data_IF_622695464480
#
_entry.id   IF_622695464480
#
_cell.length_a   1.000
_cell.length_b   1.000
_cell.length_c   1.000
_cell.angle_alpha   90.00
_cell.angle_beta   90.00
_cell.angle_gamma   90.00
#
_symmetry.space_group_name_H-M   'P 1'
#
loop_
_entity.id
_entity.type
_entity.pdbx_description
1 polymer ?
#
# COMPACT_ATOMS: atom_id res chain seq x y z
N UNK A 1 44.61 -2.28 39.58
CA UNK A 1 43.75 -3.07 38.60
C UNK A 1 43.27 -4.30 39.38
N UNK A 2 41.84 -4.45 39.34
CA UNK A 2 41.57 -5.96 39.43
C UNK A 2 41.49 -6.33 38.13
N UNK A 3 41.80 -8.07 38.06
CA UNK A 3 42.13 -9.43 37.53
C UNK A 3 40.27 -8.41 36.71
N UNK A 4 40.40 -7.86 35.63
CA UNK A 4 39.31 -8.55 34.46
C UNK A 4 38.26 -9.52 34.74
N UNK A 5 37.26 -9.76 34.77
CA UNK A 5 36.87 -10.92 35.50
C UNK A 5 35.89 -11.73 34.17
N UNK A 6 35.91 -11.36 33.21
CA UNK A 6 35.54 -11.35 31.76
C UNK A 6 35.67 -10.29 30.65
N UNK A 7 35.90 -10.87 29.28
CA UNK A 7 35.74 -9.62 28.10
C UNK A 7 35.09 -10.17 27.25
N UNK A 8 34.21 -9.51 26.30
CA UNK A 8 33.49 -9.62 25.07
C UNK A 8 33.60 -8.72 24.24
N UNK A 9 34.04 -8.68 23.00
CA UNK A 9 33.68 -8.02 22.03
C UNK A 9 33.15 -8.12 20.82
N UNK A 10 32.37 -6.82 20.44
CA UNK A 10 31.40 -6.34 19.73
C UNK A 10 31.90 -5.54 18.45
N UNK A 11 31.27 -5.77 16.92
CA UNK A 11 31.73 -5.08 16.01
C UNK A 11 32.33 -3.94 16.45
N UNK A 12 32.19 -3.04 17.27
CA UNK A 12 32.83 -1.95 17.06
C UNK A 12 32.95 -1.41 18.74
N UNK A 13 33.09 -1.84 19.90
CA UNK A 13 33.32 -2.06 21.12
C UNK A 13 33.61 -2.94 22.33
N UNK A 14 34.38 -2.78 22.94
CA UNK A 14 34.96 -3.97 23.97
C UNK A 14 34.53 -3.54 25.00
N UNK A 15 33.64 -4.85 25.64
CA UNK A 15 33.34 -4.63 27.01
C UNK A 15 33.98 -5.72 27.91
N UNK A 16 34.68 -5.08 29.35
CA UNK A 16 35.77 -5.71 30.07
C UNK A 16 34.64 -5.53 31.47
N UNK A 17 34.24 -6.90 32.06
CA UNK A 17 34.01 -6.46 33.75
C UNK A 17 35.30 -6.65 34.23
N UNK A 18 35.02 -5.47 35.35
CA UNK A 18 36.14 -5.33 36.26
C UNK A 18 35.31 -5.16 37.64
N UNK A 19 35.27 -5.79 38.58
CA UNK A 19 34.73 -5.69 40.01
C UNK A 19 33.29 -5.90 40.21
N UNK A 20 32.79 -4.89 39.93
CA UNK A 20 31.22 -5.13 40.02
C UNK A 20 30.60 -3.89 38.60
N UNK A 21 31.27 -4.12 37.82
CA UNK A 21 30.93 -2.83 36.70
C UNK A 21 31.55 -3.90 35.34
N UNK A 22 30.64 -3.36 34.37
CA UNK A 22 31.30 -3.39 33.03
C UNK A 22 31.75 -2.25 32.40
N UNK A 23 33.07 -2.10 31.92
CA UNK A 23 33.43 -1.17 31.51
C UNK A 23 34.18 -1.27 29.77
N UNK A 24 32.98 -0.49 28.86
CA UNK A 24 33.32 -0.44 27.94
C UNK A 24 34.29 0.42 26.91
N UNK A 25 34.85 -0.47 26.16
CA UNK A 25 36.04 0.54 25.10
C UNK A 25 35.63 0.49 23.69
N UNK A 26 36.35 1.63 23.14
CA UNK A 26 36.60 1.16 21.21
C UNK A 26 37.65 0.23 21.17
N UNK A 27 37.38 -0.23 19.58
CA UNK A 27 38.52 -1.10 19.09
C UNK A 27 39.94 -0.48 19.49
N UNK A 28 40.35 0.74 19.46
CA UNK A 28 41.79 1.61 19.92
C UNK A 28 41.49 1.54 21.09
N UNK A 29 41.23 1.14 22.25
CA UNK A 29 41.56 1.17 23.23
C UNK A 29 41.28 2.60 24.35
N UNK A 30 40.72 3.31 23.67
CA UNK A 30 39.72 4.50 24.28
C UNK A 30 38.54 4.15 25.09
N UNK A 31 38.69 4.55 26.39
CA UNK A 31 37.39 4.00 27.70
C UNK A 31 36.30 5.02 27.28
N UNK A 32 35.13 4.43 26.88
CA UNK A 32 33.90 4.77 26.11
C UNK A 32 32.78 5.50 27.15
N UNK A 33 33.28 4.23 28.48
CA UNK A 33 32.00 4.64 29.79
C UNK A 33 31.58 3.10 30.47
N UNK A 34 31.19 3.27 31.36
CA UNK A 34 30.93 2.00 32.61
C UNK A 34 29.07 2.15 32.39
N UNK A 35 28.76 0.29 31.79
CA UNK A 35 27.33 0.04 31.41
C UNK A 35 26.62 0.84 32.65
N UNK A 36 25.41 1.31 32.37
CA UNK A 36 24.37 1.68 33.10
C UNK A 36 23.28 0.31 33.24
N UNK A 37 22.76 0.45 34.38
CA UNK A 37 21.55 -0.64 34.83
C UNK A 37 22.30 -1.74 35.35
N UNK A 38 23.57 -2.30 35.42
CA UNK A 38 24.08 -3.63 36.28
C UNK A 38 25.74 -2.75 37.26
N UNK A 39 24.99 -3.77 38.59
CA UNK A 39 25.78 -3.57 39.56
C UNK A 39 26.05 -4.93 40.10
N UNK A 40 27.08 -5.88 40.59
CA UNK A 40 26.98 -7.22 40.55
C UNK A 40 28.32 -7.68 40.00
N UNK A 41 28.27 -9.11 41.13
CA UNK A 41 29.35 -9.83 40.33
C UNK A 41 29.67 -10.31 38.92
N UNK A 42 29.87 -10.66 38.44
CA UNK A 42 30.56 -10.50 37.04
C UNK A 42 31.08 -12.07 37.12
N UNK A 43 30.24 -13.37 36.40
CA UNK A 43 31.23 -14.63 36.63
C UNK A 43 31.03 -14.68 35.22
N UNK A 44 30.56 -14.47 34.28
CA UNK A 44 30.77 -14.40 32.60
C UNK A 44 30.07 -13.26 31.55
N UNK A 45 30.83 -13.24 30.63
CA UNK A 45 30.13 -12.07 29.85
C UNK A 45 30.26 -12.59 28.18
N UNK A 46 29.36 -12.64 27.84
CA UNK A 46 28.69 -12.97 26.51
C UNK A 46 27.92 -12.54 25.44
N UNK A 47 27.73 -13.13 24.01
CA UNK A 47 27.02 -12.53 22.62
C UNK A 47 25.94 -13.18 22.74
N UNK A 48 24.88 -12.42 22.59
CA UNK A 48 23.74 -13.25 22.26
C UNK A 48 23.79 -13.32 19.99
N UNK A 49 23.18 -13.78 19.59
CA UNK A 49 23.09 -14.12 17.70
C UNK A 49 22.63 -12.52 17.71
N UNK A 50 21.93 -11.81 18.14
CA UNK A 50 22.15 -10.40 17.74
C UNK A 50 22.69 -9.09 18.06
N UNK A 51 24.43 -9.64 18.78
CA UNK A 51 25.24 -9.08 18.98
C UNK A 51 25.39 -8.16 20.47
N UNK A 52 23.80 -8.28 21.07
CA UNK A 52 23.69 -8.18 22.56
C UNK A 52 24.84 -8.88 23.78
N UNK A 53 24.67 -8.03 24.54
CA UNK A 53 25.91 -8.81 25.65
C UNK A 53 25.44 -8.96 26.67
N UNK A 54 25.44 -10.05 27.06
CA UNK A 54 24.58 -10.91 28.37
C UNK A 54 25.82 -11.16 29.47
N UNK A 55 25.08 -10.90 30.68
CA UNK A 55 26.12 -11.32 31.93
C UNK A 55 25.59 -12.29 33.07
N UNK A 56 26.15 -13.16 33.40
CA UNK A 56 25.97 -14.27 34.08
C UNK A 56 26.68 -13.45 35.34
N UNK A 57 25.21 -12.88 36.55
CA UNK A 57 26.18 -12.52 37.70
C UNK A 57 26.71 -13.65 39.04
N UNK A 58 27.00 -15.15 38.11
CA UNK A 58 27.38 -16.24 39.48
C UNK A 58 26.16 -16.42 39.85
N UNK A 59 26.42 -17.75 40.57
CA UNK A 59 25.54 -18.62 41.50
C UNK A 59 23.87 -18.97 40.56
N UNK A 60 22.88 -18.84 41.18
CA UNK A 60 21.50 -19.11 40.45
C UNK A 60 20.83 -18.21 40.15
N UNK A 61 21.45 -16.56 39.80
CA UNK A 61 20.81 -15.56 39.36
C UNK A 61 20.59 -15.51 38.14
N UNK A 62 19.96 -14.74 37.87
CA UNK A 62 19.01 -14.75 36.43
C UNK A 62 20.11 -14.30 35.32
N UNK A 63 20.31 -14.46 33.89
CA UNK A 63 21.35 -13.95 33.20
C UNK A 63 20.64 -12.11 32.35
N UNK A 64 21.45 -11.07 32.72
CA UNK A 64 21.19 -9.67 32.59
C UNK A 64 21.45 -9.70 30.90
N UNK A 65 20.55 -8.91 30.26
CA UNK A 65 20.86 -8.53 28.66
C UNK A 65 20.92 -6.96 28.56
N UNK A 66 22.27 -6.65 28.52
CA UNK A 66 22.53 -5.13 27.93
C UNK A 66 22.68 -5.10 26.44
N UNK A 67 22.60 -3.53 26.09
CA UNK A 67 22.60 -3.34 24.76
C UNK A 67 23.85 -2.62 24.64
N UNK A 68 24.72 -2.86 24.04
CA UNK A 68 26.05 -1.96 23.53
C UNK A 68 25.73 -0.84 22.55
N UNK A 69 26.43 -0.20 22.98
CA UNK A 69 26.57 1.55 23.04
C UNK A 69 25.11 2.28 23.23
N UNK A 70 24.32 1.84 23.90
CA UNK A 70 22.80 2.78 24.27
C UNK A 70 23.09 2.37 25.66
N UNK A 71 23.21 4.05 26.22
CA UNK A 71 22.77 4.16 27.74
C UNK A 71 21.86 4.90 27.80
N UNK A 72 20.45 5.35 28.22
CA UNK A 72 19.90 6.36 28.35
C UNK A 72 20.61 7.28 29.57
N UNK A 73 19.96 8.81 29.48
CA UNK A 73 20.52 9.21 30.51
C UNK A 73 19.06 9.38 31.76
N UNK A 74 19.51 9.16 33.08
CA UNK A 74 18.94 9.65 34.22
C UNK A 74 18.11 10.91 33.88
N UNK A 75 18.74 12.04 33.26
CA UNK A 75 17.99 12.56 33.25
C UNK A 75 17.74 13.26 31.87
N UNK A 76 17.04 13.87 31.32
CA UNK A 76 16.87 14.67 30.30
C UNK A 76 16.20 16.09 30.75
N UNK A 77 16.48 17.02 29.62
CA UNK A 77 15.61 18.38 29.34
C UNK A 77 15.45 18.89 28.24
N UNK A 78 14.26 19.73 27.56
CA UNK A 78 14.81 20.31 26.53
C UNK A 78 14.15 21.56 26.75
N UNK A 79 13.78 22.65 25.81
CA UNK A 79 13.61 24.17 25.32
C UNK A 79 12.34 24.20 24.42
N UNK A 80 11.64 24.39 23.89
CA UNK A 80 10.91 24.68 22.93
C UNK A 80 10.05 26.23 23.16
N UNK A 81 10.54 27.30 21.71
CA UNK A 81 10.06 28.39 21.76
C UNK A 81 11.58 29.15 21.31
N UNK A 82 11.32 30.49 21.17
CA UNK A 82 9.26 30.92 21.75
C UNK A 82 8.39 30.78 20.19
N UNK A 83 7.31 30.13 20.75
CA UNK A 83 6.15 29.91 19.75
C UNK A 83 5.24 31.09 20.15
N UNK A 84 5.46 31.92 18.52
CA UNK A 84 4.19 32.81 18.45
C UNK A 84 3.14 32.57 17.69
N UNK A 85 2.47 33.37 17.19
CA UNK A 85 0.89 33.40 16.32
C UNK A 85 1.53 34.97 15.38
N UNK A 86 1.77 34.78 14.26
CA UNK A 86 1.88 36.11 13.81
C UNK A 86 0.39 36.20 13.32
N UNK A 87 -0.35 37.09 13.94
CA UNK A 87 -1.37 37.56 13.28
C UNK A 87 -1.51 39.16 13.14
N UNK A 88 -1.48 39.78 12.39
CA UNK A 88 -1.56 41.13 12.28
C UNK A 88 -2.40 41.65 13.08
N UNK A 89 -2.35 42.51 14.13
CA UNK A 89 -3.20 43.13 15.54
C UNK A 89 -4.33 42.34 16.41
N UNK A 90 -4.00 41.48 17.08
CA UNK A 90 -4.16 40.87 17.79
C UNK A 90 -4.41 41.19 19.07
N UNK A 91 -5.11 41.08 20.43
CA UNK A 91 -4.67 40.87 21.50
C UNK A 91 -3.38 40.18 22.13
N UNK A 92 -2.55 39.75 23.21
CA UNK A 92 -1.62 39.05 23.57
C UNK A 92 -2.72 37.36 23.40
N UNK A 93 -1.96 36.79 22.70
CA UNK A 93 -2.34 35.27 22.11
C UNK A 93 -2.81 34.25 23.73
N UNK A 94 -4.24 33.80 23.61
CA UNK A 94 -4.50 33.10 24.78
C UNK A 94 -4.30 31.63 24.20
N UNK A 95 -3.06 31.14 24.69
CA UNK A 95 -2.58 29.56 24.31
C UNK A 95 -3.71 28.74 25.77
N UNK A 96 -3.98 28.06 25.15
CA UNK A 96 -5.36 26.99 25.51
C UNK A 96 -4.52 25.44 26.55
N UNK A 97 -4.36 24.82 25.13
CA UNK A 97 -3.90 23.15 25.48
C UNK A 97 -2.31 22.81 24.32
N UNK A 98 -2.07 21.87 25.44
CA UNK A 98 -0.95 21.39 24.56
C UNK A 98 -1.19 19.87 25.13
N UNK A 99 -1.17 19.32 23.63
CA UNK A 99 -0.96 18.09 24.23
C UNK A 99 0.21 17.74 23.51
N UNK A 100 0.65 16.16 23.88
CA UNK A 100 2.04 15.92 23.35
C UNK A 100 1.75 13.96 23.25
N UNK A 101 2.16 13.60 22.11
CA UNK A 101 2.29 12.50 21.58
C UNK A 101 3.37 11.79 21.57
N UNK A 102 3.42 10.80 23.18
CA UNK A 102 4.46 10.10 23.57
C UNK A 102 4.47 8.52 23.45
N UNK A 103 5.58 7.97 23.11
CA UNK A 103 5.36 6.48 22.87
C UNK A 103 5.09 6.06 24.15
N UNK A 104 4.05 4.48 24.84
CA UNK A 104 3.82 4.20 26.55
C UNK A 104 5.09 4.53 26.60
N UNK A 105 4.55 5.41 28.00
CA UNK A 105 5.90 5.44 29.25
C UNK A 105 6.13 4.36 30.02
N UNK A 106 7.38 3.79 29.99
CA UNK A 106 7.83 3.24 30.58
C UNK A 106 7.91 3.12 32.12
N UNK A 107 7.29 2.06 32.97
CA UNK A 107 7.55 2.19 34.53
C UNK A 107 8.18 3.08 35.62
N UNK A 108 9.69 3.06 34.81
CA UNK A 108 10.67 3.79 35.15
C UNK A 108 11.17 5.07 34.74
N UNK A 109 9.78 5.32 33.63
CA UNK A 109 10.22 6.97 33.03
C UNK A 109 9.29 7.77 33.74
N UNK A 110 9.88 9.29 33.26
CA UNK A 110 8.73 10.02 33.88
C UNK A 110 8.88 11.46 32.98
N UNK A 111 7.99 12.04 32.34
CA UNK A 111 8.17 13.41 31.78
C UNK A 111 7.20 14.27 32.15
N UNK A 112 7.63 15.36 32.91
CA UNK A 112 6.80 16.67 32.95
C UNK A 112 7.12 17.96 31.85
N UNK A 113 6.16 17.86 31.82
CA UNK A 113 6.07 20.03 30.87
C UNK A 113 5.96 21.26 32.28
N UNK A 114 6.46 22.14 31.44
CA UNK A 114 6.44 23.49 32.21
C UNK A 114 5.88 24.39 31.10
N UNK A 115 5.47 25.12 31.56
CA UNK A 115 4.86 26.51 30.48
C UNK A 115 5.04 27.52 30.91
N UNK A 116 5.86 29.00 30.05
CA UNK A 116 5.72 29.83 30.40
C UNK A 116 5.64 30.86 29.47
N UNK A 117 4.53 31.83 29.81
CA UNK A 117 4.24 32.91 28.52
C UNK A 117 5.18 34.47 29.08
N UNK A 118 5.71 35.12 27.77
CA UNK A 118 6.26 36.30 28.00
C UNK A 118 5.30 37.27 26.86
N UNK A 119 5.73 38.55 26.84
CA UNK A 119 5.66 39.46 25.69
C UNK A 119 7.11 40.40 25.05
N UNK A 120 8.11 39.50 25.21
CA UNK A 120 8.95 39.20 24.45
C UNK A 120 10.10 37.85 24.11
N UNK A 121 10.30 38.05 23.11
CA UNK A 121 10.95 36.67 22.65
C UNK A 121 11.83 36.17 22.70
N UNK A 122 12.54 37.04 23.94
CA UNK A 122 14.08 36.64 24.55
C UNK A 122 13.78 35.17 25.59
N UNK A 123 14.55 34.04 25.07
CA UNK A 123 14.45 32.90 25.76
C UNK A 123 14.58 33.19 27.82
N UNK A 124 13.39 33.06 28.50
CA UNK A 124 12.93 32.85 29.56
C UNK A 124 15.00 32.98 30.28
N UNK A 125 15.41 33.80 31.35
CA UNK A 125 16.69 34.04 32.07
C UNK A 125 15.93 33.41 33.61
N UNK A 126 16.04 32.07 33.43
CA UNK A 126 16.00 31.44 34.52
C UNK A 126 16.80 29.46 35.00
N UNK A 127 17.40 29.46 35.52
CA UNK A 127 18.38 28.76 36.28
C UNK A 127 17.60 27.34 35.85
N UNK A 128 18.16 26.53 35.27
CA UNK A 128 17.78 24.91 35.44
C UNK A 128 16.80 24.90 37.02
N UNK A 129 15.58 24.28 36.67
CA UNK A 129 14.99 22.96 37.90
C UNK A 129 16.52 22.63 37.96
N UNK A 130 17.43 22.70 38.11
CA UNK A 130 18.10 20.89 39.29
C UNK A 130 16.55 20.25 40.08
N UNK A 131 16.21 19.48 38.95
CA UNK A 131 15.27 18.98 40.43
C UNK A 131 16.19 17.75 41.73
N UNK A 132 16.77 18.67 42.65
CA UNK A 132 17.08 18.13 43.54
C UNK A 132 15.96 17.61 44.61
N UNK A 133 15.58 16.83 44.67
CA UNK A 133 14.65 16.34 45.73
C UNK A 133 13.89 17.28 46.34
N UNK A 134 12.59 17.64 45.62
CA UNK A 134 11.69 18.19 46.11
C UNK A 134 10.43 17.47 46.98
N UNK A 135 10.92 16.99 48.21
CA UNK A 135 10.07 16.37 49.01
C UNK A 135 8.69 16.91 49.38
N UNK A 136 7.70 16.73 49.42
CA UNK A 136 6.40 17.08 49.08
C UNK A 136 6.18 18.33 50.28
N UNK A 137 6.66 19.27 49.93
CA UNK A 137 6.12 20.46 50.76
C UNK A 137 7.96 21.62 50.74
N UNK A 138 8.38 21.67 49.66
CA UNK A 138 9.36 23.00 49.60
C UNK A 138 9.23 23.16 48.43
N UNK A 139 8.58 24.76 48.38
CA UNK A 139 8.77 25.78 47.41
C UNK A 139 10.08 26.49 46.19
N UNK A 140 10.27 25.44 45.01
CA UNK A 140 11.03 26.15 44.73
C UNK A 140 10.72 27.71 44.08
N UNK A 141 11.02 28.55 43.40
CA UNK A 141 10.50 29.78 42.99
C UNK A 141 9.45 29.80 42.07
N UNK A 142 8.19 29.33 42.00
CA UNK A 142 7.13 29.04 41.02
C UNK A 142 6.90 29.97 40.70
N UNK A 143 7.50 31.34 40.72
CA UNK A 143 6.99 32.81 40.41
C UNK A 143 6.63 32.97 38.75
N UNK A 144 7.01 32.63 38.27
CA UNK A 144 6.89 32.23 36.58
C UNK A 144 6.77 31.37 35.55
N UNK A 145 6.97 30.04 35.80
CA UNK A 145 6.89 28.60 35.17
C UNK A 145 5.38 28.01 35.90
N UNK A 146 4.83 27.54 35.06
CA UNK A 146 3.39 26.95 34.73
C UNK A 146 4.17 25.34 35.25
N UNK A 147 3.75 24.40 36.01
CA UNK A 147 3.94 23.50 36.52
C UNK A 147 3.15 21.93 35.76
N UNK A 148 3.02 20.88 34.81
CA UNK A 148 2.27 20.21 34.40
C UNK A 148 2.03 19.09 35.61
N UNK A 149 1.18 18.24 35.58
CA UNK A 149 1.19 17.03 36.51
C UNK A 149 2.43 16.27 35.60
N UNK A 150 2.82 15.79 37.13
CA UNK A 150 3.40 14.54 36.38
C UNK A 150 3.12 13.43 35.59
N UNK A 151 3.60 12.85 34.37
CA UNK A 151 3.15 12.07 33.02
C UNK A 151 1.84 12.88 32.33
N UNK A 152 1.57 13.87 33.19
CA UNK A 152 0.38 14.57 32.31
C UNK A 152 0.37 15.39 30.54
N UNK A 153 0.28 13.73 29.57
CA UNK A 153 0.41 14.23 28.69
C UNK A 153 -0.33 15.06 27.69
N UNK A 154 -1.54 15.55 28.45
CA UNK A 154 -2.90 16.62 27.81
C UNK A 154 -3.01 17.36 28.83
N UNK A 155 -2.32 18.65 28.63
CA UNK A 155 -2.41 19.42 29.72
C UNK A 155 -3.14 21.05 29.38
N UNK A 156 -3.81 21.55 30.37
CA UNK A 156 -4.42 22.96 30.05
C UNK A 156 -3.27 24.12 30.40
N UNK A 157 -3.10 25.09 29.64
CA UNK A 157 -1.96 26.00 30.16
C UNK A 157 -2.92 27.49 30.66
N UNK A 158 -2.11 27.54 31.76
CA UNK A 158 -3.06 28.04 32.95
C UNK A 158 -2.62 29.75 33.07
N UNK A 159 -0.99 29.88 32.16
CA UNK A 159 -0.71 31.02 32.15
C UNK A 159 -1.10 32.77 31.79
N UNK A 160 -0.85 33.18 31.75
CA UNK A 160 -1.62 34.15 31.43
C UNK A 160 -1.18 34.83 29.54
N UNK A 161 -2.60 35.20 29.34
CA UNK A 161 -2.47 35.41 28.17
C UNK A 161 -1.19 36.46 27.36
N UNK A 162 0.01 35.80 26.38
CA UNK A 162 1.07 36.73 26.25
C UNK A 162 1.72 36.36 24.95
N UNK A 163 1.85 37.15 23.86
CA UNK A 163 2.32 36.70 22.48
C UNK A 163 3.19 35.37 21.95
N UNK A 164 4.14 35.18 23.13
CA UNK A 164 5.46 34.25 22.89
C UNK A 164 4.97 33.24 24.75
N UNK A 165 5.30 32.08 23.98
CA UNK A 165 4.83 30.62 24.59
C UNK A 165 6.50 30.25 24.68
N UNK A 166 6.86 29.37 25.73
CA UNK A 166 7.61 28.40 25.99
C UNK A 166 7.66 27.00 26.61
N UNK A 167 7.65 26.37 26.27
CA UNK A 167 7.51 24.83 27.00
C UNK A 167 8.69 24.16 27.50
N UNK A 168 9.20 23.52 28.58
CA UNK A 168 10.35 22.87 29.10
C UNK A 168 9.72 21.59 29.63
N UNK A 169 10.12 20.51 28.86
CA UNK A 169 10.34 19.15 29.27
C UNK A 169 11.40 18.56 29.94
N UNK A 170 11.28 18.11 30.94
CA UNK A 170 11.88 17.14 31.84
C UNK A 170 11.80 15.96 31.67
N UNK A 171 12.79 14.87 31.69
CA UNK A 171 13.04 13.68 31.46
C UNK A 171 13.23 12.73 32.65
N UNK A 172 12.85 12.16 33.42
CA UNK A 172 13.40 11.12 34.29
C UNK A 172 13.30 9.53 33.39
N UNK A 173 14.43 8.87 33.98
CA UNK A 173 14.85 7.19 34.10
C UNK A 173 15.99 6.85 34.60
N UNK A 174 15.27 5.60 35.52
CA UNK A 174 16.79 4.75 35.85
C UNK A 174 17.37 4.21 34.92
N UNK A 175 17.93 4.83 33.83
CA UNK A 175 18.53 4.63 32.66
C UNK A 175 18.76 3.21 31.95
N UNK A 176 17.72 2.42 31.91
CA UNK A 176 17.19 1.44 31.53
C UNK A 176 15.95 1.50 30.27
N UNK A 177 15.58 2.55 30.01
CA UNK A 177 14.56 2.96 29.03
C UNK A 177 14.26 4.83 28.97
N UNK A 178 14.15 5.01 27.96
CA UNK A 178 14.11 6.50 27.24
C UNK A 178 12.25 6.78 27.16
N UNK A 179 11.40 7.32 27.17
CA UNK A 179 10.04 7.72 26.46
C UNK A 179 10.46 8.33 25.63
N UNK A 180 10.22 8.33 24.40
CA UNK A 180 9.82 9.07 23.21
C UNK A 180 9.01 10.09 22.58
N UNK A 181 9.00 11.39 22.78
CA UNK A 181 8.12 12.53 22.30
C UNK A 181 8.13 12.36 20.62
N UNK A 182 7.13 12.42 20.30
CA UNK A 182 7.04 12.38 18.76
C UNK A 182 6.28 13.37 18.22
N UNK A 183 5.30 14.12 19.14
CA UNK A 183 4.51 15.68 18.97
C UNK A 183 4.05 16.43 19.91
N UNK A 184 4.20 17.65 19.72
CA UNK A 184 3.62 18.10 20.79
C UNK A 184 2.87 19.18 19.79
N UNK A 185 1.01 19.24 20.15
CA UNK A 185 0.17 19.99 19.39
C UNK A 185 0.05 21.14 20.28
N UNK A 186 -0.11 22.18 20.36
CA UNK A 186 -0.01 23.29 20.91
C UNK A 186 -1.91 24.25 19.92
N UNK A 187 -2.58 24.82 20.85
CA UNK A 187 -4.16 25.14 20.52
C UNK A 187 -3.80 26.39 21.04
N UNK A 188 -4.53 27.53 20.73
CA UNK A 188 -4.05 28.80 21.30
C UNK A 188 -5.72 29.28 20.49
N UNK A 189 -6.42 30.38 21.33
CA UNK A 189 -7.14 30.94 20.84
C UNK A 189 -8.59 30.13 20.15
N UNK A 190 -8.75 28.78 20.62
CA UNK A 190 -9.65 27.51 20.99
C UNK A 190 -11.28 28.32 21.11
N UNK A 191 -12.12 27.70 20.10
CA UNK A 191 -13.38 28.16 20.33
C UNK A 191 -13.59 27.19 21.20
N UNK A 192 -13.52 27.02 22.35
CA UNK A 192 -14.18 26.09 23.10
C UNK A 192 -15.67 26.00 23.37
N UNK A 193 -15.90 25.10 23.94
CA UNK A 193 -17.99 24.85 23.87
C UNK A 193 -18.55 25.82 24.48
N UNK A 194 -17.99 26.87 25.00
CA UNK A 194 -18.44 27.94 25.45
C UNK A 194 -19.30 28.87 24.52
N UNK A 195 -18.94 29.00 23.25
CA UNK A 195 -19.30 29.43 22.37
C UNK A 195 -21.07 29.23 22.03
N UNK A 196 -21.03 27.44 21.91
CA UNK A 196 -22.62 26.82 21.80
C UNK A 196 -23.14 27.19 22.79
N UNK A 197 -22.75 27.55 23.57
CA UNK A 197 -23.96 27.98 25.58
C UNK A 197 -24.64 28.98 24.75
N UNK A 198 -26.01 29.61 25.54
CA UNK A 198 -26.28 30.80 25.39
C UNK A 198 -25.77 31.92 25.58
N UNK A 199 -26.05 33.70 25.51
CA UNK A 199 -25.25 34.61 25.57
C UNK A 199 -25.55 34.95 27.24
N UNK A 200 -25.91 34.40 28.06
CA UNK A 200 -26.22 34.65 29.29
C UNK A 200 -24.72 33.92 30.31
N UNK A 201 -24.11 33.11 29.68
CA UNK A 201 -23.26 32.25 29.77
C UNK A 201 -21.66 32.63 29.18
N UNK A 202 -21.72 33.40 28.25
CA UNK A 202 -20.65 34.13 27.50
C UNK A 202 -20.09 35.11 28.26
N UNK A 203 -21.09 35.72 29.36
CA UNK A 203 -20.63 37.22 29.99
C UNK A 203 -19.31 36.82 30.65
N UNK A 204 -18.51 37.84 30.45
CA UNK A 204 -17.10 38.42 30.73
C UNK A 204 -16.47 38.17 32.53
N UNK A 205 -15.66 37.41 32.75
CA UNK A 205 -15.43 37.86 34.32
C UNK A 205 -14.50 35.94 34.79
N UNK A 206 -14.01 36.06 36.29
CA UNK A 206 -13.68 34.84 36.81
C UNK A 206 -14.81 33.71 36.50
N UNK A 207 -16.09 33.96 36.26
CA UNK A 207 -16.72 32.90 36.02
C UNK A 207 -17.04 32.19 34.73
N UNK A 208 -16.58 33.08 33.26
CA UNK A 208 -16.36 32.69 32.19
C UNK A 208 -14.85 31.55 32.33
N UNK A 209 -13.52 31.71 33.00
CA UNK A 209 -13.02 31.38 33.32
C UNK A 209 -13.16 29.91 33.84
N UNK A 210 -13.87 29.55 34.98
CA UNK A 210 -14.21 28.64 35.85
C UNK A 210 -14.74 27.43 34.71
N UNK A 211 -15.93 28.25 33.61
CA UNK A 211 -16.82 27.45 33.20
C UNK A 211 -16.25 27.19 31.50
N UNK A 212 -15.59 27.39 31.51
CA UNK A 212 -14.78 27.40 30.26
C UNK A 212 -13.64 26.07 30.93
N UNK A 213 -13.10 26.30 32.17
CA UNK A 213 -11.93 24.97 32.05
C UNK A 213 -13.15 23.27 32.61
N UNK A 214 -13.88 23.95 32.99
CA UNK A 214 -15.24 23.22 33.53
C UNK A 214 -15.43 22.03 32.19
N UNK A 215 -15.89 22.89 31.10
CA UNK A 215 -16.26 22.19 29.74
C UNK A 215 -15.15 21.77 29.37
N UNK A 216 -13.91 21.98 29.61
CA UNK A 216 -12.37 21.79 29.12
C UNK A 216 -12.44 20.07 29.26
N UNK A 217 -12.70 19.90 30.25
CA UNK A 217 -12.96 18.05 30.90
C UNK A 217 -13.81 17.69 29.84
N UNK A 218 -14.84 17.89 29.89
CA UNK A 218 -16.16 17.35 28.98
C UNK A 218 -15.69 17.54 26.87
N UNK A 219 -15.03 18.13 26.74
CA UNK A 219 -14.17 18.27 25.67
C UNK A 219 -13.01 17.46 25.57
N UNK A 220 -12.21 17.53 26.21
CA UNK A 220 -11.34 16.23 26.51
C UNK A 220 -11.75 14.50 26.58
N UNK A 221 -12.69 14.27 27.21
CA UNK A 221 -13.62 13.12 26.90
C UNK A 221 -14.24 12.92 25.48
N UNK A 222 -14.84 13.85 24.82
CA UNK A 222 -15.32 13.73 23.73
C UNK A 222 -14.38 14.18 22.44
N UNK A 223 -12.92 14.60 22.45
CA UNK A 223 -12.14 15.18 21.72
C UNK A 223 -11.86 13.70 20.61
N UNK A 224 -12.06 12.48 21.29
CA UNK A 224 -11.39 11.31 20.83
C UNK A 224 -12.74 10.69 19.63
N UNK A 225 -13.65 10.98 20.05
CA UNK A 225 -15.00 10.66 19.25
C UNK A 225 -15.18 12.03 18.01
N UNK A 226 -15.06 13.34 18.39
CA UNK A 226 -15.24 14.13 17.20
C UNK A 226 -13.69 13.87 16.16
N UNK A 227 -12.75 13.70 16.85
CA UNK A 227 -11.60 13.37 16.09
C UNK A 227 -11.59 12.62 14.79
N UNK A 228 -12.04 11.15 15.73
CA UNK A 228 -12.73 9.99 14.77
C UNK A 228 -13.71 10.69 13.64
N UNK A 229 -15.01 11.19 13.71
CA UNK A 229 -15.72 11.66 12.92
C UNK A 229 -14.87 12.98 11.75
N UNK A 230 -14.11 13.44 12.43
CA UNK A 230 -13.19 14.81 11.57
C UNK A 230 -12.45 13.97 10.58
N UNK A 231 -11.54 12.77 10.61
CA UNK A 231 -10.94 11.58 10.45
C UNK A 231 -11.92 10.97 9.12
N UNK A 232 -13.22 10.81 9.21
CA UNK A 232 -13.87 9.76 8.45
C UNK A 232 -13.74 10.54 6.96
N UNK A 233 -13.52 11.40 6.44
CA UNK A 233 -13.11 11.60 4.93
C UNK A 233 -11.85 11.46 4.51
N UNK A 234 -11.54 10.89 5.52
CA UNK A 234 -9.30 10.25 4.87
C UNK A 234 -9.88 8.82 4.81
N UNK A 235 -10.82 8.36 5.02
CA UNK A 235 -11.25 6.75 4.54
C UNK A 235 -11.78 6.14 3.55
N UNK A 236 -12.41 7.39 2.99
CA UNK A 236 -12.80 7.19 1.29
C UNK A 236 -11.67 7.49 0.75
N UNK A 237 -10.17 8.10 1.18
CA UNK A 237 -9.58 8.66 -0.34
C UNK A 237 -8.83 7.03 -0.38
N UNK A 238 -8.68 7.04 -0.82
CA UNK A 238 -7.92 5.78 -1.78
C UNK A 238 -6.24 5.99 -1.16
N UNK A 239 -5.71 7.09 -1.03
CA UNK A 239 -4.32 7.12 -0.39
C UNK A 239 -4.15 7.44 1.05
N UNK A 240 -5.30 7.78 2.04
CA UNK A 240 -5.44 8.21 3.04
C UNK A 240 -5.42 7.00 3.98
N UNK A 241 -7.03 5.88 3.47
CA UNK A 241 -7.71 5.10 4.04
C UNK A 241 -6.50 3.74 4.48
N UNK A 242 -7.03 3.10 5.54
CA UNK A 242 -5.33 1.98 6.50
C UNK A 242 -5.74 0.97 5.74
N UNK A 243 -4.78 0.64 5.16
CA UNK A 243 -4.83 -0.83 4.22
C UNK A 243 -3.49 -1.66 5.24
N UNK A 244 -4.29 -2.16 6.51
CA UNK A 244 -3.05 -2.88 7.22
C UNK A 244 -4.42 -4.43 8.01
N UNK A 245 -3.72 -5.11 8.47
CA UNK A 245 -4.01 -6.05 8.94
C UNK A 245 -4.48 -5.60 10.54
N UNK A 246 -5.67 -5.72 10.92
CA UNK A 246 -6.63 -6.73 10.48
C UNK A 246 -7.98 -6.15 9.34
N UNK A 247 -7.73 -4.60 9.25
CA UNK A 247 -8.89 -4.07 8.36
C UNK A 247 -8.52 -4.23 6.91
N UNK A 248 -9.20 -4.75 6.18
CA UNK A 248 -9.27 -4.79 4.97
C UNK A 248 -10.24 -3.48 4.02
N UNK A 249 -9.84 -2.07 4.54
CA UNK A 249 -10.52 -1.15 4.36
C UNK A 249 -10.68 -0.73 2.85
N UNK A 250 -9.88 -1.36 2.15
CA UNK A 250 -9.84 -1.06 0.41
C UNK A 250 -10.56 -2.36 -0.01
N UNK A 251 -11.17 -3.88 0.81
CA UNK A 251 -12.00 -4.04 0.36
C UNK A 251 -13.23 -4.10 0.71
N UNK A 252 -13.33 -3.35 1.67
CA UNK A 252 -15.00 -2.63 2.06
C UNK A 252 -15.38 -1.40 1.25
N UNK A 253 -13.96 -0.53 0.72
CA UNK A 253 -14.22 0.44 -1.02
C UNK A 253 -14.39 -0.39 -1.99
N UNK A 254 -13.90 -1.42 -2.18
CA UNK A 254 -14.13 -1.96 -3.40
C UNK A 254 -15.58 -2.65 -3.33
N UNK A 255 -15.90 -3.27 -2.61
CA UNK A 255 -17.66 -3.79 -1.92
C UNK A 255 -18.59 -2.92 -2.76
N UNK A 256 -18.22 -1.39 -2.09
CA UNK A 256 -19.28 -0.75 -2.83
C UNK A 256 -19.25 -0.54 -4.22
N UNK A 257 -17.67 -0.20 -4.99
CA UNK A 257 -17.73 -0.01 -5.83
C UNK A 257 -17.92 -1.41 -6.86
N UNK A 258 -18.41 -2.60 -6.37
CA UNK A 258 -18.46 -3.74 -7.08
C UNK A 258 -17.11 -4.16 -8.36
N UNK A 259 -15.99 -3.68 -7.24
CA UNK A 259 -14.36 -3.88 -7.96
C UNK A 259 -14.17 -5.33 -6.92
N UNK A 260 -13.63 -6.08 -7.68
CA UNK A 260 -12.98 -7.45 -6.85
C UNK A 260 -11.62 -7.14 -7.38
N UNK A 261 -11.00 -6.55 -5.92
CA UNK A 261 -9.63 -6.61 -5.58
C UNK A 261 -8.79 -8.71 -5.74
N UNK A 262 -7.56 -8.50 -6.89
CA UNK A 262 -7.14 -9.56 -6.51
C UNK A 262 -5.70 -9.72 -4.94
N UNK A 263 -6.01 -10.82 -4.50
CA UNK A 263 -5.51 -10.97 -3.25
C UNK A 263 -4.19 -10.99 -3.60
N UNK A 264 -3.20 -11.44 -4.29
CA UNK A 264 -1.91 -11.23 -4.67
C UNK A 264 -1.11 -9.77 -5.20
N UNK A 265 -2.49 -8.85 -5.40
CA UNK A 265 -2.12 -7.71 -5.86
C UNK A 265 -1.40 -6.61 -4.38
N UNK A 266 0.12 -6.11 -4.57
CA UNK A 266 0.54 -5.19 -3.51
C UNK A 266 -0.64 -4.05 -3.27
N UNK A 267 -0.50 -3.58 -2.24
CA UNK A 267 -1.47 -2.22 -1.59
C UNK A 267 -1.43 -1.12 -2.27
N UNK A 268 -0.07 -0.88 -3.65
CA UNK A 268 -0.11 0.37 -4.17
C UNK A 268 -0.63 -0.07 -5.39
N UNK A 269 -1.28 -1.64 -5.70
CA UNK A 269 -1.83 -1.60 -7.02
C UNK A 269 -3.14 -2.31 -6.32
N UNK A 270 -3.59 -2.45 -5.48
CA UNK A 270 -5.35 -2.52 -5.20
C UNK A 270 -5.02 -1.38 -4.60
N UNK A 271 -4.65 0.43 -4.57
CA UNK A 271 -5.34 1.37 -4.34
C UNK A 271 -5.22 2.54 -5.82
N UNK A 272 -4.49 1.53 -6.60
CA UNK A 272 -3.88 2.24 -8.05
C UNK A 272 -5.55 1.52 -9.05
N UNK A 273 -5.55 0.57 -8.60
CA UNK A 273 -7.02 -0.17 -9.23
C UNK A 273 -8.52 0.55 -8.60
N UNK A 274 -8.72 0.96 -7.37
CA UNK A 274 -9.66 1.48 -6.99
C UNK A 274 -9.72 2.97 -7.72
N UNK A 275 -8.79 3.25 -7.77
CA UNK A 275 -8.66 4.86 -8.31
C UNK A 275 -9.40 4.79 -9.57
N UNK A 276 -8.48 3.87 -10.81
CA UNK A 276 -9.02 3.45 -12.22
C UNK A 276 -10.55 2.84 -12.65
N UNK A 277 -11.28 2.67 -11.35
CA UNK A 277 -12.62 1.47 -11.40
C UNK A 277 -13.23 2.14 -12.36
N UNK A 278 -13.76 3.27 -12.05
CA UNK A 278 -14.78 4.38 -12.24
C UNK A 278 -13.97 4.76 -13.98
N UNK A 279 -13.23 4.33 -14.22
CA UNK A 279 -12.57 4.65 -16.03
C UNK A 279 -13.03 3.65 -16.36
N UNK A 280 -12.34 1.87 -15.70
CA UNK A 280 -12.55 1.10 -16.54
C UNK A 280 -14.24 0.71 -16.74
N UNK A 281 -15.00 1.35 -15.72
CA UNK A 281 -16.41 0.54 -15.94
C UNK A 281 -16.62 1.25 -17.04
N UNK A 282 -16.96 2.60 -17.19
CA UNK A 282 -17.55 3.46 -17.84
C UNK A 282 -16.86 2.93 -19.66
N UNK A 283 -16.09 2.15 -19.46
CA UNK A 283 -15.46 1.61 -21.04
C UNK A 283 -16.22 -0.42 -21.08
N UNK A 284 -16.71 -0.64 -19.77
CA UNK A 284 -17.45 -1.66 -19.68
C UNK A 284 -17.83 -2.32 -21.06
N UNK A 285 -17.68 -3.55 -21.24
CA UNK A 285 -18.15 -4.28 -22.99
C UNK A 285 -17.70 -3.59 -24.24
N UNK A 286 -16.71 -2.34 -24.01
CA UNK A 286 -15.64 -2.02 -25.18
C UNK A 286 -14.88 -3.06 -25.41
N UNK A 287 -13.83 -2.93 -26.11
CA UNK A 287 -12.53 -3.53 -26.66
C UNK A 287 -11.89 -3.54 -25.80
N UNK A 288 -11.84 -1.42 -26.04
CA UNK A 288 -10.57 -1.16 -24.85
C UNK A 288 -10.75 -1.60 -23.84
N UNK A 289 -11.58 -1.51 -22.88
CA UNK A 289 -11.64 -2.10 -22.02
C UNK A 289 -11.88 -3.35 -21.71
N UNK A 290 -12.27 -4.27 -22.11
CA UNK A 290 -11.79 -5.67 -21.87
C UNK A 290 -10.46 -5.68 -22.21
N UNK A 291 -9.88 -5.05 -23.11
CA UNK A 291 -8.24 -5.28 -23.44
C UNK A 291 -7.43 -4.78 -22.18
N UNK A 292 -7.79 -3.57 -21.17
CA UNK A 292 -7.32 -3.06 -20.13
C UNK A 292 -7.72 -3.80 -18.43
N UNK A 293 -8.34 -4.35 -18.72
CA UNK A 293 -8.99 -5.11 -17.42
C UNK A 293 -8.14 -6.95 -17.68
N UNK A 294 -8.05 -7.42 -18.60
CA UNK A 294 -7.13 -8.64 -18.94
C UNK A 294 -6.27 -8.12 -18.48
N UNK A 295 -5.37 -7.29 -19.26
CA UNK A 295 -3.99 -6.81 -18.36
C UNK A 295 -4.17 -6.68 -17.30
N UNK A 296 -5.15 -6.09 -16.41
CA UNK A 296 -4.69 -5.68 -15.22
C UNK A 296 -4.86 -6.96 -14.41
N UNK A 297 -5.64 -7.79 -14.92
CA UNK A 297 -5.86 -9.19 -14.01
C UNK A 297 -4.60 -9.99 -14.09
N UNK A 298 -4.53 -10.54 -15.35
CA UNK A 298 -3.36 -11.38 -15.69
C UNK A 298 -2.38 -11.02 -16.43
N UNK A 299 -1.83 -9.57 -16.32
CA UNK A 299 -0.84 -8.78 -17.44
C UNK A 299 -0.41 -9.51 -18.78
N UNK A 300 -1.62 -10.14 -19.09
CA UNK A 300 -1.76 -10.68 -20.48
C UNK A 300 -2.12 -9.50 -21.44
N UNK A 301 -1.25 -9.45 -22.45
CA UNK A 301 -1.59 -8.48 -23.57
C UNK A 301 -2.54 -9.42 -24.62
N UNK A 302 -3.73 -8.51 -24.34
CA UNK A 302 -4.97 -9.51 -25.45
C UNK A 302 -5.33 -8.49 -26.64
N UNK A 303 -5.50 -9.48 -28.19
CA UNK A 303 -5.74 -8.85 -29.15
C UNK A 303 -7.46 -9.37 -29.22
N UNK A 304 -8.13 -8.27 -29.80
CA UNK A 304 -9.68 -8.92 -29.96
C UNK A 304 -10.34 -8.06 -31.13
N UNK A 305 -10.26 -9.10 -32.07
CA UNK A 305 -10.87 -9.26 -33.14
C UNK A 305 -12.32 -9.31 -33.57
N UNK A 306 -13.40 -8.92 -34.63
CA UNK A 306 -14.71 -9.28 -34.75
C UNK A 306 -14.57 -10.27 -36.41
N UNK A 307 -15.20 -10.90 -36.39
CA UNK A 307 -15.40 -11.93 -37.91
C UNK A 307 -16.30 -11.00 -38.75
N UNK A 308 -16.86 -10.20 -38.53
CA UNK A 308 -18.20 -9.38 -38.94
C UNK A 308 -17.64 -8.56 -40.00
N UNK A 309 -16.17 -7.88 -39.81
CA UNK A 309 -15.28 -7.11 -40.29
C UNK A 309 -14.26 -7.80 -41.51
N UNK A 310 -14.51 -9.15 -41.53
CA UNK A 310 -13.88 -9.26 -42.17
C UNK A 310 -14.52 -10.66 -43.29
N UNK A 311 -15.65 -11.21 -42.92
CA UNK A 311 -16.70 -11.72 -43.59
C UNK A 311 -16.90 -11.19 -44.43
N UNK A 312 -16.71 -11.19 -46.02
CA UNK A 312 -17.16 -11.15 -47.05
C UNK A 312 -18.32 -12.91 -47.65
N UNK A 313 -19.24 -11.83 -48.55
CA UNK A 313 -20.51 -12.56 -48.94
C UNK A 313 -19.00 -13.48 -50.44
N UNK A 314 -19.77 -14.46 -50.85
CA UNK A 314 -19.00 -15.04 -52.23
C UNK A 314 -19.31 -14.30 -53.04
N UNK A 315 -18.56 -13.28 -53.68
CA UNK A 315 -19.19 -12.98 -55.62
C UNK A 315 -17.70 -13.97 -56.58
N UNK A 316 -18.74 -14.07 -57.34
CA UNK A 316 -18.09 -14.80 -58.31
C UNK A 316 -17.01 -14.40 -59.04
N UNK A 317 -15.84 -15.06 -59.13
CA UNK A 317 -14.73 -14.25 -60.17
C UNK A 317 -13.92 -13.55 -58.72
N UNK A 318 -14.34 -12.85 -58.12
CA UNK A 318 -12.87 -12.33 -56.89
C UNK A 318 -13.16 -12.73 -55.24
N UNK A 319 -13.90 -14.20 -55.48
CA UNK A 319 -13.88 -14.69 -54.12
C UNK A 319 -13.23 -16.39 -54.53
N UNK A 320 -12.37 -16.57 -53.52
CA UNK A 320 -12.32 -18.17 -53.37
C UNK A 320 -12.77 -19.10 -52.49
N UNK A 321 -13.24 -20.22 -52.86
CA UNK A 321 -14.02 -20.70 -51.84
C UNK A 321 -13.80 -21.10 -50.47
N UNK A 322 -14.11 -21.22 -49.71
CA UNK A 322 -13.63 -21.61 -48.28
C UNK A 322 -12.33 -20.96 -47.09
N UNK A 323 -11.92 -19.97 -47.71
CA UNK A 323 -10.87 -18.48 -47.01
C UNK A 323 -11.73 -17.89 -46.53
N UNK A 324 -12.21 -16.95 -47.29
CA UNK A 324 -12.90 -15.91 -46.63
C UNK A 324 -14.39 -15.68 -46.81
N UNK A 325 -14.95 -16.64 -47.40
CA UNK A 325 -16.01 -16.79 -47.38
C UNK A 325 -17.21 -17.33 -47.53
N UNK A 326 -18.36 -16.85 -47.05
CA UNK A 326 -19.50 -17.44 -46.47
C UNK A 326 -20.74 -17.23 -47.22
N UNK A 327 -21.56 -18.41 -47.10
CA UNK A 327 -22.69 -18.91 -47.76
C UNK A 327 -23.60 -17.32 -46.98
N UNK A 328 -24.78 -17.05 -47.70
CA UNK A 328 -25.14 -15.45 -46.75
C UNK A 328 -26.50 -16.58 -45.84
N UNK A 329 -26.27 -16.34 -44.86
CA UNK A 329 -27.51 -17.34 -43.75
C UNK A 329 -28.71 -16.64 -43.94
N UNK A 330 -29.26 -15.80 -44.15
CA UNK A 330 -30.03 -15.02 -44.32
C UNK A 330 -30.29 -13.98 -45.91
N UNK A 331 -31.62 -13.72 -46.13
CA UNK A 331 -32.31 -12.88 -47.35
C UNK A 331 -32.00 -11.05 -46.59
N UNK A 332 -31.38 -10.51 -47.37
CA UNK A 332 -30.56 -9.21 -46.98
C UNK A 332 -32.45 -8.21 -46.85
N UNK A 333 -33.59 -8.31 -47.10
CA UNK A 333 -34.76 -7.83 -46.86
C UNK A 333 -35.21 -8.60 -45.53
N UNK A 334 -34.58 -9.69 -44.63
CA UNK A 334 -35.27 -10.42 -44.18
C UNK A 334 -36.38 -11.17 -44.39
N UNK A 335 -37.69 -11.36 -42.90
CA UNK A 335 -38.75 -12.19 -43.22
C UNK A 335 -39.46 -11.16 -44.46
N UNK A 336 -39.94 -11.47 -44.99
CA UNK A 336 -41.01 -11.23 -46.68
C UNK A 336 -41.94 -12.00 -46.39
N UNK A 337 -43.08 -12.17 -46.01
CA UNK A 337 -44.21 -12.97 -45.99
C UNK A 337 -44.71 -13.17 -47.90
N UNK A 338 -44.69 -14.44 -48.34
CA UNK A 338 -44.77 -15.00 -49.57
C UNK A 338 -43.94 -15.36 -50.37
N UNK A 339 -42.36 -14.18 -49.88
CA UNK A 339 -41.05 -14.87 -50.18
C UNK A 339 -40.07 -15.60 -49.63
N UNK A 340 -39.32 -14.67 -48.84
CA UNK A 340 -38.07 -15.00 -48.13
C UNK A 340 -38.37 -15.22 -46.43
N UNK A 341 -40.01 -15.40 -45.93
CA UNK A 341 -40.67 -15.66 -44.94
C UNK A 341 -40.45 -17.20 -44.43
N UNK A 342 -39.78 -17.87 -43.78
CA UNK A 342 -39.39 -19.57 -43.10
C UNK A 342 -39.63 -19.35 -41.90
N UNK A 343 -40.97 -19.96 -41.27
CA UNK A 343 -41.39 -20.50 -40.44
C UNK A 343 -40.47 -20.70 -39.16
N UNK A 344 -40.25 -20.18 -37.77
CA UNK A 344 -39.17 -20.38 -37.27
C UNK A 344 -37.74 -19.90 -37.47
N UNK A 345 -37.46 -19.43 -38.55
CA UNK A 345 -36.13 -19.60 -38.62
C UNK A 345 -36.37 -17.74 -39.32
N UNK A 346 -36.64 -17.20 -39.77
CA UNK A 346 -37.10 -15.74 -40.44
C UNK A 346 -37.47 -14.10 -39.43
N UNK A 347 -36.88 -13.52 -39.29
CA UNK A 347 -36.75 -12.17 -38.01
C UNK A 347 -37.31 -10.89 -39.01
N UNK A 348 -38.03 -10.36 -38.23
CA UNK A 348 -38.38 -9.01 -39.44
C UNK A 348 -37.39 -8.08 -38.52
N UNK A 349 -36.47 -7.01 -39.61
CA UNK A 349 -35.64 -6.30 -39.74
C UNK A 349 -36.42 -4.93 -40.06
N UNK A 350 -35.69 -3.70 -39.61
CA UNK A 350 -36.33 -2.56 -40.26
C UNK A 350 -35.66 -2.03 -41.01
N UNK A 351 -36.35 -1.04 -41.92
CA UNK A 351 -35.28 -1.09 -43.19
C UNK A 351 -34.41 -0.25 -42.95
N UNK A 352 -33.74 0.20 -41.77
CA UNK A 352 -32.38 0.86 -41.56
C UNK A 352 -31.20 -0.68 -41.03
N UNK A 353 -31.87 -1.53 -41.01
CA UNK A 353 -31.38 -3.07 -40.80
C UNK A 353 -30.90 -3.49 -42.27
N UNK A 354 -31.40 -3.34 -43.29
CA UNK A 354 -31.35 -4.10 -44.62
C UNK A 354 -29.92 -4.51 -44.87
N UNK A 355 -29.68 -5.94 -45.21
CA UNK A 355 -28.29 -6.50 -45.23
C UNK A 355 -27.69 -6.93 -43.92
N UNK A 356 -28.85 -6.48 -42.78
CA UNK A 356 -28.34 -7.22 -41.26
C UNK A 356 -28.12 -8.39 -41.34
N UNK A 357 -29.24 -9.19 -42.21
CA UNK A 357 -29.52 -10.87 -41.71
C UNK A 357 -28.26 -11.74 -42.39
N UNK A 358 -27.44 -11.03 -43.56
CA UNK A 358 -26.38 -11.46 -43.94
C UNK A 358 -24.98 -11.94 -43.33
N UNK A 359 -25.18 -11.27 -42.23
CA UNK A 359 -23.99 -11.69 -41.61
C UNK A 359 -24.80 -12.23 -40.31
N UNK A 360 -25.77 -12.50 -39.75
CA UNK A 360 -26.46 -13.15 -38.33
C UNK A 360 -25.52 -14.35 -38.29
N UNK A 361 -24.66 -15.39 -38.69
CA UNK A 361 -23.53 -15.51 -38.47
C UNK A 361 -22.00 -15.58 -37.48
N UNK A 362 -21.94 -14.38 -38.12
CA UNK A 362 -20.88 -13.64 -37.41
C UNK A 362 -20.98 -11.82 -36.14
N UNK A 363 -22.48 -12.41 -36.56
CA UNK A 363 -22.87 -10.67 -35.61
C UNK A 363 -22.58 -11.71 -33.95
N UNK A 364 -22.24 -10.06 -33.33
CA UNK A 364 -22.36 -10.33 -31.72
C UNK A 364 -21.09 -11.39 -31.67
N UNK A 365 -19.95 -12.01 -32.31
CA UNK A 365 -19.54 -13.15 -31.89
C UNK A 365 -17.79 -12.20 -31.80
N UNK A 366 -17.41 -11.81 -31.30
CA UNK A 366 -15.18 -11.54 -31.24
C UNK A 366 -14.65 -13.03 -30.63
N UNK A 367 -12.95 -12.52 -31.38
CA UNK A 367 -12.03 -14.08 -31.17
C UNK A 367 -11.16 -12.79 -30.08
N UNK A 368 -10.37 -13.48 -29.25
CA UNK A 368 -10.06 -13.11 -27.96
C UNK A 368 -8.67 -13.93 -28.02
N UNK A 369 -7.46 -13.25 -28.44
CA UNK A 369 -6.31 -13.85 -28.52
C UNK A 369 -5.20 -13.19 -27.90
N UNK A 370 -4.56 -14.08 -27.14
CA UNK A 370 -3.60 -13.60 -25.90
C UNK A 370 -2.58 -14.45 -26.17
N UNK A 371 -0.96 -14.18 -25.58
CA UNK A 371 0.20 -14.70 -26.06
C UNK A 371 0.40 -15.72 -25.28
N UNK A 372 0.69 -16.75 -25.89
CA UNK A 372 0.97 -18.27 -24.75
C UNK A 372 1.88 -17.77 -24.15
N UNK A 373 3.03 -17.31 -24.23
CA UNK A 373 4.12 -16.48 -22.87
C UNK A 373 3.39 -16.01 -22.15
N UNK A 374 2.53 -15.06 -22.39
CA UNK A 374 1.73 -14.59 -21.37
C UNK A 374 0.39 -15.31 -19.88
N UNK A 375 0.24 -16.41 -20.64
CA UNK A 375 -0.08 -17.37 -20.55
C UNK A 375 0.23 -18.60 -20.53
N UNK A 376 1.46 -18.99 -19.51
CA UNK A 376 2.40 -20.05 -19.26
C UNK A 376 1.43 -21.25 -18.65
N UNK A 377 -0.03 -21.41 -18.08
CA UNK A 377 -0.69 -22.58 -17.15
C UNK A 377 -2.24 -22.30 -17.69
N UNK A 378 -2.66 -23.55 -17.53
CA UNK A 378 -4.01 -23.64 -17.33
C UNK A 378 -4.78 -22.69 -16.54
N UNK A 379 -4.57 -22.43 -15.04
CA UNK A 379 -4.85 -21.81 -14.57
C UNK A 379 -4.40 -20.38 -14.61
N UNK A 380 -3.56 -19.44 -15.88
CA UNK A 380 -3.78 -17.98 -16.21
C UNK A 380 -4.59 -18.05 -17.41
N UNK A 381 -5.09 -18.78 -17.97
CA UNK A 381 -5.79 -19.74 -18.89
C UNK A 381 -7.52 -19.23 -18.51
N UNK A 382 -7.68 -19.43 -17.40
CA UNK A 382 -9.28 -20.29 -16.63
C UNK A 382 -9.21 -18.56 -15.91
N UNK A 383 -8.11 -17.74 -15.13
CA UNK A 383 -8.27 -16.46 -15.03
C UNK A 383 -8.27 -15.46 -16.17
N UNK A 384 -8.26 -15.18 -17.67
CA UNK A 384 -8.45 -14.31 -18.62
C UNK A 384 -9.86 -15.41 -19.38
N UNK A 385 -10.71 -16.02 -18.87
CA UNK A 385 -11.71 -16.62 -19.22
C UNK A 385 -12.93 -15.80 -18.14
N UNK A 386 -12.64 -15.97 -16.93
CA UNK A 386 -13.32 -15.39 -15.87
C UNK A 386 -13.12 -13.66 -16.04
N UNK A 387 -12.55 -13.30 -16.64
CA UNK A 387 -12.70 -11.62 -16.80
C UNK A 387 -13.38 -11.40 -17.84
N UNK A 388 -13.11 -12.45 -18.81
CA UNK A 388 -14.41 -12.10 -19.90
C UNK A 388 -15.46 -12.08 -19.88
N UNK A 389 -15.87 -13.25 -18.85
CA UNK A 389 -16.99 -14.05 -18.72
C UNK A 389 -18.05 -13.16 -17.43
N UNK A 390 -17.03 -12.30 -16.44
CA UNK A 390 -17.79 -11.27 -16.20
C UNK A 390 -17.99 -9.60 -16.57
N UNK A 391 -16.89 -9.78 -17.74
CA UNK A 391 -17.26 -8.09 -18.36
C UNK A 391 -17.69 -8.13 -19.65
N UNK A 392 -18.07 -9.17 -20.28
CA UNK A 392 -18.25 -9.92 -21.77
C UNK A 392 -19.70 -8.76 -21.98
N UNK A 393 -20.42 -7.82 -22.94
CA UNK A 393 -21.84 -7.86 -22.73
C UNK A 393 -22.92 -9.05 -23.16
N UNK A 394 -23.58 -9.66 -22.57
CA UNK A 394 -24.56 -10.50 -22.51
C UNK A 394 -25.06 -11.10 -23.29
N UNK A 395 -24.77 -10.13 -24.76
CA UNK A 395 -25.57 -10.61 -25.79
C UNK A 395 -24.45 -11.12 -26.96
N UNK A 396 -23.36 -11.36 -26.19
CA UNK A 396 -21.89 -11.33 -27.07
C UNK A 396 -21.65 -13.23 -26.99
N UNK A 397 -20.83 -13.54 -27.33
CA UNK A 397 -20.07 -14.75 -28.10
C UNK A 397 -18.74 -14.46 -28.26
N UNK A 398 -17.78 -15.53 -27.29
CA UNK A 398 -16.09 -15.61 -27.88
C UNK A 398 -15.54 -16.73 -27.92
N UNK A 399 -14.52 -16.56 -28.92
CA UNK A 399 -13.54 -17.77 -28.65
C UNK A 399 -12.28 -16.68 -28.02
N UNK A 400 -11.45 -17.92 -27.13
CA UNK A 400 -10.46 -17.72 -26.48
C UNK A 400 -9.81 -18.58 -27.33
N UNK A 401 -8.50 -17.79 -27.87
CA UNK A 401 -7.09 -18.77 -28.63
C UNK A 401 -6.13 -17.93 -27.92
N UNK A 402 -4.90 -19.06 -27.63
CA UNK A 402 -3.47 -19.09 -27.47
C UNK A 402 -2.76 -18.41 -28.94
N UNK A 403 -1.76 -17.57 -28.73
CA UNK A 403 -1.17 -17.03 -29.94
C UNK A 403 0.06 -18.25 -29.61
N UNK A 404 0.54 -18.87 -30.10
CA UNK A 404 1.79 -19.37 -29.85
C UNK A 404 3.26 -19.04 -30.86
N UNK A 405 3.91 -19.42 -30.37
CA UNK A 405 5.46 -19.05 -31.02
C UNK A 405 5.41 -19.93 -32.63
N UNK A 406 4.66 -19.88 -33.43
CA UNK A 406 4.53 -20.33 -34.79
C UNK A 406 4.41 -19.66 -35.66
N UNK A 407 4.90 -19.12 -36.72
CA UNK A 407 4.77 -18.31 -37.83
C UNK A 407 4.34 -19.21 -38.95
N UNK A 408 3.00 -19.40 -39.18
CA UNK A 408 2.36 -20.08 -40.58
C UNK A 408 1.62 -18.89 -41.50
N UNK A 409 2.23 -19.03 -42.73
CA UNK A 409 1.84 -18.09 -43.54
C UNK A 409 0.74 -18.77 -44.45
N UNK A 410 -0.42 -17.83 -44.06
CA UNK A 410 -1.65 -18.10 -44.61
C UNK A 410 -2.89 -18.50 -43.44
N UNK A 411 -1.95 -18.37 -42.10
CA UNK A 411 -2.87 -18.99 -41.27
C UNK A 411 -2.78 -17.99 -39.76
N UNK A 412 -0.69 -17.82 -39.23
CA UNK A 412 -0.57 -16.99 -38.75
C UNK A 412 0.49 -16.15 -38.81
N UNK A 413 0.20 -15.16 -39.01
CA UNK A 413 0.93 -14.38 -40.29
C UNK A 413 1.41 -12.77 -40.12
N UNK A 414 0.31 -12.43 -39.15
CA UNK A 414 -0.02 -10.84 -39.02
C UNK A 414 1.43 -10.16 -38.48
N UNK A 415 1.68 -9.45 -39.01
CA UNK A 415 2.65 -8.41 -38.71
C UNK A 415 2.19 -7.69 -37.64
N UNK A 416 2.73 -7.76 -36.40
CA UNK A 416 2.90 -7.02 -34.37
C UNK A 416 1.45 -7.81 -33.88
N UNK A 417 0.86 -8.88 -34.77
CA UNK A 417 -0.16 -9.47 -34.17
C UNK A 417 0.38 -11.13 -33.46
N UNK A 418 0.83 -11.99 -34.72
CA UNK A 418 0.94 -13.31 -34.49
C UNK A 418 2.18 -13.59 -35.41
N UNK A 419 2.59 -12.86 -36.11
CA UNK A 419 3.88 -13.55 -36.66
C UNK A 419 5.33 -13.46 -35.82
N UNK A 420 4.81 -14.72 -34.76
CA UNK A 420 6.26 -14.71 -33.50
C UNK A 420 6.96 -16.05 -34.41
N UNK A 421 8.59 -15.61 -34.39
CA UNK A 421 9.18 -16.26 -34.92
C UNK A 421 9.61 -17.12 -33.74
N UNK A 422 9.52 -18.11 -33.78
CA UNK A 422 9.84 -19.21 -32.46
C UNK A 422 11.22 -20.09 -33.00
N UNK A 423 11.85 -21.04 -31.73
CA UNK A 423 12.49 -21.92 -31.85
C UNK A 423 12.53 -23.41 -32.98
N UNK A 424 13.33 -23.46 -33.41
CA UNK A 424 13.66 -24.55 -34.62
C UNK A 424 12.23 -25.64 -33.89
N UNK A 425 10.70 -25.93 -34.51
CA UNK A 425 9.97 -26.99 -34.06
C UNK A 425 10.68 -28.15 -33.12
N UNK A 426 10.48 -28.89 -32.07
CA UNK A 426 10.85 -30.14 -31.75
C UNK A 426 10.89 -31.27 -32.91
N UNK A 427 11.63 -32.09 -33.14
CA UNK A 427 11.77 -33.35 -33.82
C UNK A 427 10.53 -34.07 -33.62
N UNK A 428 10.59 -34.42 -35.18
CA UNK A 428 9.12 -35.27 -35.78
C UNK A 428 8.88 -36.47 -34.87
N UNK A 429 8.38 -36.69 -34.19
CA UNK A 429 8.35 -38.22 -33.61
C UNK A 429 6.80 -38.80 -34.31
N UNK A 430 6.25 -39.17 -35.34
CA UNK A 430 5.17 -40.18 -35.94
C UNK A 430 4.72 -40.88 -34.82
N UNK A 431 3.24 -40.18 -34.17
CA UNK A 431 2.56 -40.86 -33.31
C UNK A 431 1.11 -40.51 -34.11
N UNK A 432 -0.18 -41.59 -33.40
CA UNK A 432 -1.23 -41.45 -33.61
C UNK A 432 -1.75 -40.13 -33.44
N UNK A 433 -0.85 -39.34 -33.25
CA UNK A 433 -1.78 -37.96 -32.17
C UNK A 433 -1.01 -36.66 -33.10
N UNK A 434 -0.45 -36.53 -34.31
CA UNK A 434 0.31 -35.37 -34.91
C UNK A 434 -0.67 -35.71 -36.47
N UNK A 435 -1.01 -34.45 -36.90
CA UNK A 435 -1.70 -34.24 -38.24
C UNK A 435 -0.42 -33.84 -39.35
N UNK A 436 -1.13 -34.76 -40.10
CA UNK A 436 -0.05 -34.32 -41.74
C UNK A 436 -0.39 -32.83 -42.41
N UNK A 437 0.91 -32.13 -42.23
CA UNK A 437 0.52 -30.50 -42.84
C UNK A 437 0.45 -29.62 -41.82
N UNK A 438 0.02 -29.92 -40.67
CA UNK A 438 -0.28 -29.03 -39.26
C UNK A 438 0.81 -29.32 -37.91
N UNK A 439 1.55 -30.20 -37.90
CA UNK A 439 2.48 -30.45 -36.82
C UNK A 439 3.74 -31.47 -37.21
N UNK A 440 3.82 -31.56 -38.92
CA UNK A 440 4.83 -32.49 -39.23
C UNK A 440 5.71 -31.26 -40.29
N UNK A 441 6.78 -31.47 -40.15
CA UNK A 441 7.90 -30.64 -40.84
C UNK A 441 8.95 -31.61 -41.43
N UNK A 442 9.44 -32.09 -43.24
CA UNK A 442 10.36 -32.83 -43.18
C UNK A 442 11.48 -31.71 -42.81
N UNK A 443 12.42 -31.79 -42.36
CA UNK A 443 13.81 -31.13 -42.80
C UNK A 443 15.01 -31.23 -44.27
N UNK A 444 14.61 -31.20 -45.33
CA UNK A 444 15.16 -31.25 -45.52
C UNK A 444 16.89 -30.94 -45.82
N UNK A 445 18.14 -31.34 -46.24
CA UNK A 445 19.32 -30.93 -45.84
C UNK A 445 20.03 -29.62 -46.20
N UNK A 446 19.21 -29.20 -47.03
CA UNK A 446 19.66 -27.61 -47.38
C UNK A 446 17.98 -26.85 -47.32
N UNK A 447 18.34 -25.81 -46.09
CA UNK A 447 16.91 -24.72 -46.00
C UNK A 447 15.62 -25.34 -45.46
N UNK A 448 15.08 -24.34 -44.79
CA UNK A 448 13.69 -24.07 -43.58
C UNK A 448 13.03 -25.35 -44.15
N UNK A 449 12.32 -26.39 -43.29
CA UNK A 449 11.43 -27.47 -43.74
C UNK A 449 10.20 -26.52 -43.95
N UNK A 450 9.54 -27.62 -44.85
CA UNK A 450 8.29 -27.05 -45.21
C UNK A 450 7.14 -28.44 -44.91
N UNK A 451 6.01 -27.72 -44.43
CA UNK A 451 5.16 -28.24 -43.95
C UNK A 451 4.54 -29.67 -45.47
N UNK A 452 4.32 -31.17 -44.74
CA UNK A 452 4.12 -32.21 -45.36
C UNK A 452 2.69 -32.42 -45.98
N UNK A 453 2.46 -32.55 -47.12
CA UNK A 453 0.91 -32.84 -47.51
C UNK A 453 0.64 -31.46 -49.07
N UNK A 454 1.47 -30.33 -48.65
CA UNK A 454 1.00 -29.09 -49.52
C UNK A 454 1.70 -29.21 -51.02
N UNK A 455 3.51 -29.69 -50.68
CA UNK A 455 4.35 -28.97 -51.71
C UNK A 455 5.10 -30.35 -51.59
N UNK A 456 5.48 -30.73 -50.59
CA UNK A 456 6.23 -32.52 -50.37
C UNK A 456 5.41 -33.62 -50.40
N UNK A 457 6.04 -34.53 -51.39
CA UNK A 457 5.69 -35.60 -51.75
C UNK A 457 6.69 -36.84 -51.54
N UNK A 458 5.96 -37.68 -50.45
CA UNK A 458 7.17 -39.04 -50.35
C UNK A 458 7.12 -40.03 -51.93
N UNK A 459 8.17 -40.00 -51.70
CA UNK A 459 8.57 -40.99 -52.93
C UNK A 459 9.51 -42.17 -52.48
N UNK A 460 9.62 -42.91 -53.41
CA UNK A 460 10.36 -44.56 -53.68
C UNK A 460 12.04 -44.14 -52.53
N UNK A 461 12.38 -42.96 -53.16
CA UNK A 461 14.03 -42.20 -52.80
C UNK A 461 13.88 -41.32 -51.12
N UNK A 462 12.63 -41.04 -50.29
CA UNK A 462 13.04 -40.45 -49.76
C UNK A 462 13.31 -41.00 -48.39
N UNK A 463 14.37 -41.51 -47.72
CA UNK A 463 14.40 -42.48 -46.72
C UNK A 463 14.71 -41.50 -45.15
N UNK A 464 13.81 -41.94 -44.24
CA UNK A 464 13.68 -41.27 -43.22
C UNK A 464 15.05 -41.99 -41.94
N UNK A 465 15.83 -40.67 -41.66
CA UNK A 465 16.69 -41.36 -40.76
C UNK A 465 16.15 -41.18 -39.27
#
# INVERSE_FOLDING_TARGET
MQQPTGMVATVDTLCVGAGDQILGFDLEGKFLGAARGYRGSIAGLSLDRQGRVLVHPGGGGAVMRLIPAQAFGETGSFLAGAFHVDVAAQPPTRWFRLRAIVDPLPPSCHLQFFTYTSFLPDAPTVATPILDRVNPGELVPLDTWWAAPLDGLDLLILNQPAPYLWIKGVWRSDGTASPILNQMRLEYNSETWLRHLPAIYQRGGSEQVFLERFLALFETLLAEETEQIDRLPQLFDRSAAPDRFPHDWLDWLAGWLAFDLDETWSELQRRQAIADAFSLYSQRGTVTGLKQLIRLYTGAIAHIDEPARFASLWSLGDSALGFTTMLAPGDPQGAVIGTTATLNQTHLIQAEDYGAPLFEDVAHRFCVQVYAADVDSEAAMVRVQQVLDREKPAHTTYQLCAIEAQMRVGFQARLGIDAIVGAPPPDLVLTEAQQLGVDTVLATHDRAGTPLGQTARLDRRTSLQ
#
